data_IF_083254330612
#
_entry.id   IF_083254330612
#
_cell.length_a   1.000
_cell.length_b   1.000
_cell.length_c   1.000
_cell.angle_alpha   90.00
_cell.angle_beta   90.00
_cell.angle_gamma   90.00
#
_symmetry.space_group_name_H-M   'P 1'
#
loop_
_entity.id
_entity.type
_entity.pdbx_description
1 polymer ?
#
# COMPACT_ATOMS: atom_id res chain seq x y z
N UNK A 1 49.62 0.08 -30.98
CA UNK A 1 48.24 0.48 -31.19
C UNK A 1 47.09 -0.63 -30.84
N UNK A 2 47.68 -1.30 -31.38
CA UNK A 2 46.06 -2.16 -31.47
C UNK A 2 46.16 -2.79 -29.97
N UNK A 3 46.96 -3.31 -29.19
CA UNK A 3 46.52 -3.73 -27.68
C UNK A 3 46.13 -2.25 -26.80
N UNK A 4 46.43 -1.22 -27.06
CA UNK A 4 45.84 0.10 -26.50
C UNK A 4 44.23 -0.19 -27.11
N UNK A 5 43.63 -0.31 -28.22
CA UNK A 5 42.94 -0.26 -28.60
C UNK A 5 41.87 -1.28 -28.23
N UNK A 6 42.46 -2.57 -27.79
CA UNK A 6 41.81 -3.12 -27.27
C UNK A 6 41.25 -3.63 -25.64
N UNK A 7 42.81 -3.05 -24.69
CA UNK A 7 42.30 -2.59 -23.67
C UNK A 7 40.86 -1.43 -23.74
N UNK A 8 41.20 -0.83 -24.42
CA UNK A 8 39.67 0.40 -24.30
C UNK A 8 38.40 -0.40 -24.50
N UNK A 9 38.28 -1.05 -25.55
CA UNK A 9 37.07 -1.64 -26.04
C UNK A 9 36.73 -2.64 -24.94
N UNK A 10 37.92 -3.15 -24.33
CA UNK A 10 37.64 -4.20 -23.08
C UNK A 10 37.08 -3.15 -22.04
N UNK A 11 37.79 -1.93 -21.76
CA UNK A 11 36.92 -1.20 -20.72
C UNK A 11 35.74 -0.93 -21.53
N UNK A 12 35.41 -0.30 -22.37
CA UNK A 12 33.85 0.10 -22.98
C UNK A 12 33.22 -0.88 -22.50
N UNK A 13 33.36 -2.03 -22.89
CA UNK A 13 32.28 -3.06 -22.68
C UNK A 13 32.20 -3.80 -21.05
N UNK A 14 33.32 -3.34 -19.94
CA UNK A 14 33.38 -3.91 -18.95
C UNK A 14 32.55 -2.74 -18.16
N UNK A 15 32.48 -1.51 -18.79
CA UNK A 15 31.53 -0.44 -18.12
C UNK A 15 30.29 -0.73 -18.87
N UNK A 16 30.05 -1.00 -20.11
CA UNK A 16 28.78 -0.93 -20.60
C UNK A 16 27.97 -2.05 -19.85
N UNK A 17 28.67 -3.34 -19.52
CA UNK A 17 28.23 -4.65 -19.09
C UNK A 17 27.41 -4.20 -17.72
N UNK A 18 28.30 -3.56 -16.82
CA UNK A 18 28.30 -2.69 -15.31
C UNK A 18 27.50 -1.88 -15.04
N UNK A 19 26.96 -0.81 -16.22
CA UNK A 19 25.72 0.08 -16.33
C UNK A 19 24.87 -0.61 -16.07
N UNK A 20 24.58 -1.99 -17.25
CA UNK A 20 23.28 -2.64 -17.31
C UNK A 20 23.02 -3.83 -16.54
N UNK A 21 24.00 -3.89 -15.47
CA UNK A 21 23.92 -5.00 -14.29
C UNK A 21 23.35 -4.22 -13.08
N UNK A 22 23.95 -2.82 -13.23
CA UNK A 22 23.78 -2.02 -12.04
C UNK A 22 21.65 -1.39 -12.41
N UNK A 23 21.34 -1.10 -13.56
CA UNK A 23 19.82 -0.84 -13.70
C UNK A 23 19.18 -2.14 -13.22
N UNK A 24 19.96 -3.03 -13.73
CA UNK A 24 18.80 -4.48 -13.50
C UNK A 24 19.32 -5.01 -11.86
N UNK A 25 19.85 -4.46 -11.22
CA UNK A 25 19.97 -4.54 -9.44
C UNK A 25 18.86 -3.34 -9.18
N UNK A 26 18.62 -2.39 -9.51
CA UNK A 26 17.82 -1.33 -9.14
C UNK A 26 16.67 -1.83 -9.18
N UNK A 27 16.41 -2.09 -10.53
CA UNK A 27 14.88 -2.77 -10.96
C UNK A 27 14.58 -3.52 -9.64
N UNK A 28 15.26 -5.01 -9.61
CA UNK A 28 15.06 -6.42 -8.94
C UNK A 28 14.45 -5.69 -7.02
N UNK A 29 15.27 -4.10 -6.77
CA UNK A 29 15.46 -3.98 -5.29
C UNK A 29 14.04 -3.07 -5.28
N UNK A 30 13.72 -2.38 -6.34
CA UNK A 30 11.89 -1.64 -6.53
C UNK A 30 11.32 -2.57 -6.42
N UNK A 31 11.48 -3.87 -6.92
CA UNK A 31 10.28 -4.88 -7.44
C UNK A 31 10.08 -5.61 -6.10
N UNK A 32 11.13 -5.64 -5.24
CA UNK A 32 10.86 -6.23 -3.51
C UNK A 32 10.05 -5.69 -2.94
N UNK A 33 10.97 -4.83 -3.04
CA UNK A 33 9.94 -3.24 -1.72
C UNK A 33 8.74 -2.88 -2.11
N UNK A 34 8.12 -3.15 -3.96
CA UNK A 34 6.80 -2.95 -4.20
C UNK A 34 5.82 -4.13 -3.45
N UNK A 35 6.26 -5.33 -3.53
CA UNK A 35 5.91 -6.65 -3.51
C UNK A 35 5.68 -6.87 -1.72
N UNK A 36 6.95 -6.60 -1.10
CA UNK A 36 6.66 -6.14 0.81
C UNK A 36 5.72 -4.96 0.92
N UNK A 37 5.73 -3.86 0.22
CA UNK A 37 4.52 -3.21 0.39
C UNK A 37 3.39 -3.97 0.23
N UNK A 38 2.69 -4.23 -0.90
CA UNK A 38 1.68 -4.99 -1.00
C UNK A 38 1.10 -6.13 -0.63
N UNK A 39 2.17 -6.61 0.43
CA UNK A 39 1.63 -7.66 1.29
C UNK A 39 1.55 -7.01 2.57
N UNK A 40 2.39 -6.25 2.98
CA UNK A 40 2.10 -5.35 4.14
C UNK A 40 1.04 -4.56 4.35
N UNK A 41 -0.09 -4.30 3.07
CA UNK A 41 -1.18 -3.47 2.58
C UNK A 41 -2.25 -4.36 2.88
N UNK A 42 -2.07 -5.52 2.59
CA UNK A 42 -3.22 -6.82 2.51
C UNK A 42 -3.62 -7.27 4.08
N UNK A 43 -2.53 -6.95 5.15
CA UNK A 43 -2.64 -6.83 6.86
C UNK A 43 -3.92 -6.37 7.47
N UNK A 44 -3.59 -5.13 6.50
CA UNK A 44 -5.09 -4.55 6.87
C UNK A 44 -6.39 -4.64 6.47
N UNK A 45 -6.46 -5.56 5.26
CA UNK A 45 -7.55 -5.82 4.79
C UNK A 45 -8.18 -7.15 5.59
N UNK A 46 -6.94 -8.14 6.50
CA UNK A 46 -6.86 -9.01 7.28
C UNK A 46 -7.83 -8.39 8.29
N UNK A 47 -7.54 -7.37 8.81
CA UNK A 47 -8.03 -6.77 10.33
C UNK A 47 -9.78 -6.01 10.21
N UNK A 48 -9.90 -5.82 9.10
CA UNK A 48 -11.16 -5.36 9.10
C UNK A 48 -12.40 -6.24 9.68
N UNK A 49 -13.05 -5.25 10.23
CA UNK A 49 -14.35 -5.74 10.99
C UNK A 49 -15.85 -5.14 10.34
N UNK A 50 -16.64 -5.96 10.79
CA UNK A 50 -17.94 -5.25 10.54
C UNK A 50 -18.28 -6.40 9.28
N UNK A 51 -19.24 -5.34 8.17
CA UNK A 51 -19.63 -6.18 7.06
C UNK A 51 -18.65 -5.54 5.79
N UNK A 52 -18.09 -6.78 4.86
CA UNK A 52 -16.91 -6.67 4.50
C UNK A 52 -17.50 -6.21 2.96
N UNK A 53 -17.48 -5.33 2.69
CA UNK A 53 -17.26 -5.12 1.03
C UNK A 53 -16.42 -4.91 0.72
N UNK A 54 -16.27 -5.76 -0.98
CA UNK A 54 -15.07 -6.22 -1.55
C UNK A 54 -14.03 -6.94 -1.30
N UNK A 55 -14.42 -7.62 -0.86
CA UNK A 55 -13.38 -8.63 0.18
C UNK A 55 -12.24 -9.39 -0.81
N UNK A 56 -11.12 -8.97 -0.49
CA UNK A 56 -10.19 -9.17 -1.71
C UNK A 56 -9.45 -10.82 -0.87
N UNK A 57 -10.02 -10.97 0.51
CA UNK A 57 -9.66 -12.05 1.41
C UNK A 57 -10.31 -13.25 1.65
N UNK A 58 -10.50 -14.25 0.81
CA UNK A 58 -11.22 -15.15 0.24
C UNK A 58 -11.94 -15.74 2.06
N UNK A 59 -10.84 -16.19 2.92
CA UNK A 59 -11.05 -16.90 4.40
C UNK A 59 -11.70 -15.87 5.45
N UNK A 60 -11.72 -14.68 5.58
CA UNK A 60 -12.64 -13.72 5.87
C UNK A 60 -13.71 -13.61 5.29
N UNK A 61 -14.64 -13.15 6.40
CA UNK A 61 -16.19 -13.31 6.25
C UNK A 61 -16.81 -11.85 7.51
N UNK A 62 -17.69 -11.69 7.06
CA UNK A 62 -18.40 -10.51 8.16
C UNK A 62 -18.45 -11.02 9.76
N UNK A 63 -17.67 -9.66 10.03
CA UNK A 63 -17.85 -10.19 12.18
C UNK A 63 -17.99 -8.81 12.62
N UNK A 64 -18.46 -9.23 13.79
CA UNK A 64 -18.77 -7.79 14.94
C UNK A 64 -19.75 -6.98 14.42
N UNK A 65 -21.07 -7.46 13.70
CA UNK A 65 -21.74 -6.76 12.84
C UNK A 65 -22.76 -6.12 13.84
N UNK A 66 -22.64 -6.40 15.30
CA UNK A 66 -23.80 -6.02 16.35
C UNK A 66 -22.93 -5.18 17.32
N UNK A 67 -22.03 -4.76 16.94
CA UNK A 67 -21.07 -3.96 18.20
C UNK A 67 -21.70 -2.27 18.31
N UNK A 68 -22.03 -2.01 19.08
CA UNK A 68 -22.62 -0.84 19.60
C UNK A 68 -24.09 -0.89 19.92
N UNK A 69 -25.17 -2.14 19.34
CA UNK A 69 -26.60 -2.21 19.70
C UNK A 69 -26.72 -1.70 20.96
N UNK A 70 -26.12 -2.44 21.85
CA UNK A 70 -26.22 -2.36 23.45
C UNK A 70 -26.73 -0.43 23.72
N UNK A 71 -26.03 0.35 22.95
CA UNK A 71 -25.88 1.78 23.03
C UNK A 71 -26.90 2.35 21.64
N UNK A 72 -27.66 1.69 20.97
CA UNK A 72 -28.29 2.06 20.09
C UNK A 72 -26.75 2.97 18.85
N UNK A 73 -26.11 2.42 18.53
CA UNK A 73 -25.02 2.50 17.46
C UNK A 73 -24.45 1.74 16.82
N UNK A 74 -23.60 2.07 15.61
CA UNK A 74 -23.73 1.33 14.75
C UNK A 74 -21.38 1.41 15.04
N UNK A 75 -21.38 0.65 16.11
CA UNK A 75 -20.21 0.47 15.97
C UNK A 75 -19.38 -0.60 15.19
N UNK A 76 -20.04 -1.73 14.22
CA UNK A 76 -19.48 -2.56 13.80
C UNK A 76 -18.19 -2.40 12.92
N UNK A 77 -17.59 -1.39 12.38
CA UNK A 77 -16.81 -1.07 11.54
C UNK A 77 -15.40 -1.18 12.30
N UNK A 78 -14.33 -1.28 11.55
CA UNK A 78 -12.59 -0.41 12.26
C UNK A 78 -12.16 -1.51 11.76
N UNK A 79 -10.81 -1.80 12.90
CA UNK A 79 -9.94 -2.95 12.79
C UNK A 79 -9.62 -3.52 13.71
N UNK A 80 -9.75 -4.95 13.77
CA UNK A 80 -9.61 -5.75 15.19
C UNK A 80 -7.78 -5.05 15.18
N UNK A 81 -7.64 -5.02 16.66
CA UNK A 81 -6.43 -4.55 16.75
C UNK A 81 -5.04 -5.13 16.69
N UNK A 82 -5.17 -6.76 16.99
CA UNK A 82 -4.09 -7.63 17.16
C UNK A 82 -4.21 -9.33 16.72
N UNK A 83 -4.10 -10.00 17.10
CA UNK A 83 -4.74 -11.55 17.12
C UNK A 83 -5.89 -11.88 17.70
N UNK A 84 -6.01 -11.07 18.05
CA UNK A 84 -7.51 -11.09 19.01
C UNK A 84 -8.85 -10.08 18.16
N UNK A 85 -10.43 -9.84 18.72
CA UNK A 85 -11.24 -9.30 18.09
C UNK A 85 -11.07 -8.14 18.73
N UNK A 86 -10.93 -7.57 19.81
CA UNK A 86 -11.27 -6.63 20.17
C UNK A 86 -10.32 -5.21 19.56
N UNK A 87 -11.56 -4.17 19.46
CA UNK A 87 -10.91 -2.71 18.31
C UNK A 87 -10.14 -1.43 19.56
N UNK A 88 -9.06 -1.62 19.84
CA UNK A 88 -8.55 -0.89 20.73
C UNK A 88 -8.35 0.52 20.16
N UNK A 89 -9.37 1.49 20.64
CA UNK A 89 -9.25 3.35 19.83
C UNK A 89 -7.60 3.90 19.33
N UNK A 90 -6.79 3.93 20.66
CA UNK A 90 -5.58 4.23 20.64
C UNK A 90 -4.44 3.53 19.66
N UNK A 91 -4.05 2.41 19.82
CA UNK A 91 -2.99 1.88 18.53
C UNK A 91 -4.37 1.98 17.08
N UNK A 92 -5.32 2.38 16.69
CA UNK A 92 -5.62 2.22 15.96
C UNK A 92 -6.02 3.43 15.19
N UNK A 93 -6.35 4.67 16.50
CA UNK A 93 -5.80 6.04 15.76
C UNK A 93 -4.39 5.96 15.61
N UNK A 94 -3.04 5.78 16.47
CA UNK A 94 -2.02 5.58 16.26
C UNK A 94 -1.47 4.97 14.53
N UNK A 95 -2.02 3.83 14.25
CA UNK A 95 -1.83 3.40 13.24
C UNK A 95 -2.46 4.27 11.82
N UNK A 96 -3.69 4.59 12.22
CA UNK A 96 -4.07 6.02 10.80
C UNK A 96 -3.64 6.88 10.90
N UNK A 97 -3.01 7.67 11.94
CA UNK A 97 -1.90 8.44 11.76
C UNK A 97 -0.78 8.27 10.95
N UNK A 98 -0.24 7.38 11.36
CA UNK A 98 1.23 6.64 10.58
C UNK A 98 1.28 6.23 9.38
N UNK A 99 -0.10 6.23 8.80
CA UNK A 99 -0.51 5.38 7.74
C UNK A 99 -0.50 6.84 6.73
N UNK A 100 -1.80 7.47 7.68
CA UNK A 100 -1.83 8.86 6.66
C UNK A 100 -0.73 9.58 6.59
N UNK A 101 0.39 9.69 7.72
CA UNK A 101 1.53 10.63 7.04
C UNK A 101 2.52 10.03 6.18
N UNK A 102 2.65 8.75 6.01
CA UNK A 102 3.06 7.81 5.39
C UNK A 102 2.72 8.13 3.62
N UNK A 103 1.03 7.83 3.45
CA UNK A 103 0.87 8.24 2.67
C UNK A 103 0.79 9.69 1.66
N UNK A 104 1.26 10.69 3.14
CA UNK A 104 1.28 12.24 2.64
C UNK A 104 2.79 12.77 1.81
N UNK A 105 3.77 11.94 2.84
CA UNK A 105 5.16 12.11 2.36
C UNK A 105 5.71 11.25 1.15
N UNK A 106 5.05 10.07 1.00
CA UNK A 106 5.23 8.99 0.12
C UNK A 106 4.35 8.44 -0.80
N UNK A 107 3.16 9.11 -0.93
CA UNK A 107 1.97 8.89 -2.27
C UNK A 107 2.78 8.53 -3.24
N UNK A 108 3.58 9.10 -4.22
CA UNK A 108 3.92 9.24 -5.17
C UNK A 108 4.59 7.46 -5.22
N UNK A 109 5.36 7.63 -4.60
CA UNK A 109 5.99 5.94 -4.46
C UNK A 109 5.15 4.90 -4.31
N UNK A 110 3.67 4.88 -3.30
CA UNK A 110 2.72 4.09 -3.40
C UNK A 110 2.31 3.96 -4.44
N UNK A 111 1.98 4.26 -5.18
CA UNK A 111 1.37 4.28 -6.73
C UNK A 111 1.98 3.14 -7.31
N UNK A 112 3.13 3.62 -6.96
CA UNK A 112 4.19 2.13 -7.89
C UNK A 112 3.41 0.72 -7.64
N UNK A 113 2.87 0.34 -6.56
CA UNK A 113 2.36 -1.05 -5.91
C UNK A 113 0.86 -0.59 -6.61
N UNK A 114 0.51 0.29 -7.37
CA UNK A 114 -1.21 -0.13 -7.43
C UNK A 114 -0.91 -0.69 -8.74
N UNK A 115 -0.16 -0.88 -10.00
CA UNK A 115 0.26 -1.74 -11.11
C UNK A 115 -0.29 -2.82 -10.79
N UNK A 116 0.29 -3.42 -9.69
CA UNK A 116 0.50 -4.96 -8.53
C UNK A 116 -0.98 -5.19 -8.38
N UNK A 117 -2.33 -4.54 -8.12
CA UNK A 117 -3.54 -5.57 -8.00
C UNK A 117 -3.64 -4.52 -6.56
N UNK A 118 -3.11 -3.68 -5.69
CA UNK A 118 -3.49 -2.94 -4.53
C UNK A 118 -3.71 -1.40 -5.04
N UNK A 119 -5.46 -1.08 -5.12
CA UNK A 119 -5.41 0.05 -5.12
C UNK A 119 -5.14 0.78 -3.92
N UNK A 120 -4.39 1.79 -3.80
CA UNK A 120 -4.21 2.59 -2.45
C UNK A 120 -5.04 3.79 -2.18
N UNK A 121 -5.64 3.97 -3.15
CA UNK A 121 -6.53 5.04 -2.86
C UNK A 121 -7.70 4.38 -2.06
N UNK A 122 -8.09 3.58 -1.55
CA UNK A 122 -8.78 3.11 -0.27
C UNK A 122 -8.66 3.30 0.74
N UNK A 123 -7.16 3.96 1.03
CA UNK A 123 -6.61 4.46 2.63
C UNK A 123 -6.77 6.35 2.17
N UNK A 124 -5.98 6.82 1.18
CA UNK A 124 -6.49 7.94 0.79
C UNK A 124 -7.50 8.54 0.70
N UNK A 125 -8.41 8.76 1.92
CA UNK A 125 -9.83 9.34 2.20
C UNK A 125 -9.62 10.95 1.16
N UNK A 126 -10.58 10.68 0.26
CA UNK A 126 -11.68 11.72 -0.19
C UNK A 126 -10.75 13.13 -1.21
N UNK A 127 -10.71 12.64 -2.34
CA UNK A 127 -9.71 13.66 -3.14
C UNK A 127 -11.01 14.02 -4.00
N UNK A 128 -11.41 12.85 -4.69
CA UNK A 128 -12.58 12.87 -5.64
C UNK A 128 -13.74 13.04 -5.36
N UNK A 129 -14.34 12.58 -4.41
CA UNK A 129 -15.78 13.09 -3.87
C UNK A 129 -16.71 14.49 -3.56
N UNK A 130 -15.68 15.27 -2.85
CA UNK A 130 -15.79 16.75 -3.12
C UNK A 130 -15.68 17.65 -4.15
N UNK A 131 -15.33 17.17 -5.29
CA UNK A 131 -15.31 17.68 -6.30
C UNK A 131 -16.99 17.69 -7.22
N UNK A 132 -17.31 16.07 -7.06
CA UNK A 132 -18.61 15.63 -7.90
C UNK A 132 -19.75 16.73 -7.11
N UNK A 133 -19.58 16.85 -5.45
CA UNK A 133 -20.75 17.40 -4.60
C UNK A 133 -21.39 18.84 -5.11
N UNK A 134 -19.78 19.58 -5.11
CA UNK A 134 -19.89 21.06 -5.96
C UNK A 134 -20.22 21.46 -7.18
N UNK A 135 -20.59 20.60 -7.70
CA UNK A 135 -20.77 20.93 -9.33
C UNK A 135 -22.34 20.47 -9.30
N UNK A 136 -23.21 19.92 -8.33
CA UNK A 136 -24.71 19.72 -8.28
C UNK A 136 -25.23 20.87 -7.78
N UNK A 137 -24.36 21.94 -6.74
CA UNK A 137 -24.85 22.99 -6.11
C UNK A 137 -24.99 24.31 -7.04
N UNK A 138 -24.81 24.61 -7.99
CA UNK A 138 -24.46 25.36 -8.84
C UNK A 138 -25.68 25.02 -9.54
#
# INVERSE_FOLDING_TARGET
MALVLAAVLISFRKYFHRSNSLEADAHQVVDKYTNALSIAMQFFDVQKSGKLMYNKIAWRGDSATGDGSEVNLDLSRGMHDAGDHVKFGFPMAFTATVLSWSISEYGNHMNMVNGKSYNINYIALRRSDQRSSSRRLT
#
